data_IF_321956098691
#
_entry.id   IF_321956098691
#
_cell.length_a   1.000
_cell.length_b   1.000
_cell.length_c   1.000
_cell.angle_alpha   90.00
_cell.angle_beta   90.00
_cell.angle_gamma   90.00
#
_symmetry.space_group_name_H-M   'P 1'
#
loop_
_entity.id
_entity.type
_entity.pdbx_description
1 polymer ?
#
# COMPACT_ATOMS: atom_id res chain seq x y z
N UNK A 1 -4.05 -27.41 8.58
CA UNK A 1 -5.29 -26.44 8.13
C UNK A 1 -6.53 -27.49 8.32
N UNK A 2 -6.88 -28.32 7.40
CA UNK A 2 -8.04 -29.02 7.82
C UNK A 2 -7.98 -29.97 9.00
N UNK A 3 -7.30 -30.62 9.55
CA UNK A 3 -7.37 -31.34 10.83
C UNK A 3 -7.50 -30.04 11.77
N UNK A 4 -7.32 -29.44 11.44
CA UNK A 4 -6.81 -28.27 12.75
C UNK A 4 -8.48 -27.23 12.67
N UNK A 5 -9.15 -27.24 11.37
CA UNK A 5 -10.48 -26.83 11.24
C UNK A 5 -11.31 -28.05 11.59
N UNK A 6 -11.30 -28.97 11.68
CA UNK A 6 -11.94 -30.41 12.19
C UNK A 6 -12.02 -30.58 13.51
N UNK A 7 -11.10 -30.04 14.59
CA UNK A 7 -10.95 -30.25 15.35
C UNK A 7 -11.38 -28.81 16.47
N UNK A 8 -11.72 -27.59 16.00
CA UNK A 8 -12.09 -26.47 16.46
C UNK A 8 -12.95 -25.75 15.46
N UNK A 9 -13.48 -25.70 14.76
CA UNK A 9 -14.23 -25.46 13.60
C UNK A 9 -14.74 -24.09 13.69
N UNK A 10 -16.46 -23.48 13.98
CA UNK A 10 -16.73 -22.78 14.15
C UNK A 10 -17.23 -22.15 15.90
N UNK A 11 -17.48 -23.47 16.14
CA UNK A 11 -17.46 -23.20 17.38
C UNK A 11 -16.43 -22.47 18.59
N UNK A 12 -15.09 -22.62 17.94
CA UNK A 12 -13.68 -22.26 18.08
C UNK A 12 -13.71 -20.83 17.83
N UNK A 13 -13.80 -20.67 16.51
CA UNK A 13 -13.68 -19.17 15.76
C UNK A 13 -14.40 -17.91 16.04
N UNK A 14 -15.51 -18.39 16.27
CA UNK A 14 -17.16 -17.15 16.52
C UNK A 14 -16.29 -16.49 17.46
N UNK A 15 -15.94 -16.97 18.95
CA UNK A 15 -15.69 -15.70 19.67
C UNK A 15 -14.61 -15.06 19.77
N UNK A 16 -13.92 -15.39 19.09
CA UNK A 16 -12.27 -14.52 18.94
C UNK A 16 -13.13 -13.89 17.24
N UNK A 17 -13.58 -14.09 16.76
CA UNK A 17 -14.29 -13.30 15.95
C UNK A 17 -15.17 -12.00 16.21
N UNK A 18 -15.20 -12.00 17.33
CA UNK A 18 -16.46 -11.32 18.38
C UNK A 18 -15.95 -10.59 19.26
N UNK A 19 -14.52 -10.90 19.91
CA UNK A 19 -13.50 -10.35 20.34
C UNK A 19 -13.33 -9.13 19.73
N UNK A 20 -12.79 -9.15 18.10
CA UNK A 20 -12.30 -8.61 16.82
C UNK A 20 -13.39 -7.56 16.68
N UNK A 21 -14.46 -8.27 16.48
CA UNK A 21 -15.83 -7.22 15.95
C UNK A 21 -15.99 -6.05 17.28
N UNK A 22 -15.69 -6.50 18.39
CA UNK A 22 -16.22 -5.70 19.84
C UNK A 22 -15.09 -4.61 19.44
N UNK A 23 -13.92 -4.16 19.42
CA UNK A 23 -12.80 -3.63 19.47
C UNK A 23 -12.66 -3.05 17.99
N UNK A 24 -13.33 -3.54 17.00
CA UNK A 24 -13.58 -2.56 15.20
C UNK A 24 -14.86 -2.12 16.03
N UNK A 25 -16.17 -1.68 16.74
CA UNK A 25 -16.62 -0.96 16.72
C UNK A 25 -16.66 -0.19 17.92
N UNK A 26 -15.47 -0.56 18.74
CA UNK A 26 -15.10 0.57 19.80
C UNK A 26 -14.08 1.95 19.00
N UNK A 27 -13.27 1.67 17.88
CA UNK A 27 -12.44 2.33 16.71
C UNK A 27 -13.18 3.10 16.23
N UNK A 28 -14.63 2.48 15.76
CA UNK A 28 -15.18 2.98 14.77
C UNK A 28 -15.98 4.58 15.17
N UNK A 29 -15.01 5.77 14.16
CA UNK A 29 -16.38 7.02 14.85
C UNK A 29 -17.34 7.14 14.71
N UNK A 30 -18.36 7.90 15.26
CA UNK A 30 -19.94 8.11 14.68
C UNK A 30 -19.86 8.54 13.36
N UNK A 31 -20.88 8.21 12.43
CA UNK A 31 -20.98 7.98 11.09
C UNK A 31 -20.02 7.27 9.88
N UNK A 32 -18.94 6.61 10.86
CA UNK A 32 -18.08 5.57 10.10
C UNK A 32 -18.91 4.32 10.01
N UNK A 33 -18.35 3.58 8.78
CA UNK A 33 -19.20 2.77 8.32
C UNK A 33 -17.92 1.23 8.54
N UNK A 34 -18.05 0.23 8.73
CA UNK A 34 -17.05 -1.33 8.58
C UNK A 34 -18.38 -2.34 7.49
N UNK A 35 -16.80 -2.62 7.08
CA UNK A 35 -17.35 -3.76 6.13
C UNK A 35 -16.79 -4.91 6.86
N UNK A 36 -17.23 -6.14 7.41
CA UNK A 36 -17.21 -7.58 7.83
C UNK A 36 -17.10 -8.44 6.70
N UNK A 37 -16.59 -9.29 6.81
CA UNK A 37 -16.13 -10.44 5.93
C UNK A 37 -16.20 -11.48 6.07
N UNK A 38 -16.25 -12.64 5.75
CA UNK A 38 -15.70 -13.81 5.87
C UNK A 38 -15.57 -14.95 4.52
N UNK A 39 -14.39 -15.70 4.90
CA UNK A 39 -14.49 -16.60 3.68
C UNK A 39 -15.38 -18.58 3.79
N UNK A 40 -16.15 -18.03 5.08
CA UNK A 40 -16.96 -19.19 5.65
C UNK A 40 -18.32 -19.32 5.34
N UNK A 41 -19.31 -20.47 5.23
CA UNK A 41 -20.33 -20.51 5.00
C UNK A 41 -21.13 -21.17 6.35
N UNK A 42 -20.38 -20.84 7.44
CA UNK A 42 -20.74 -21.01 8.71
C UNK A 42 -21.62 -19.72 9.60
N UNK A 43 -23.07 -20.14 9.83
CA UNK A 43 -24.12 -19.05 10.36
C UNK A 43 -23.63 -18.65 11.25
N UNK A 44 -23.04 -19.70 12.17
CA UNK A 44 -22.16 -18.77 13.30
C UNK A 44 -21.13 -17.79 13.42
N UNK A 45 -20.18 -17.77 12.16
CA UNK A 45 -19.27 -17.21 11.85
C UNK A 45 -19.65 -15.88 10.58
N UNK A 46 -21.33 -15.71 10.60
CA UNK A 46 -21.40 -14.59 9.28
C UNK A 46 -23.01 -14.57 10.13
N UNK A 47 -23.92 -14.62 10.05
CA UNK A 47 -25.61 -13.99 10.24
C UNK A 47 -25.58 -13.63 11.93
N UNK A 48 -25.09 -14.96 12.70
CA UNK A 48 -25.00 -14.89 14.03
C UNK A 48 -23.96 -14.08 14.47
N UNK A 49 -22.70 -13.16 14.01
CA UNK A 49 -22.24 -12.20 14.48
C UNK A 49 -22.71 -11.25 13.87
N UNK A 50 -23.38 -11.01 13.17
CA UNK A 50 -24.02 -9.67 12.38
C UNK A 50 -24.95 -9.59 13.46
N UNK A 51 -25.92 -10.57 13.80
CA UNK A 51 -26.49 -10.55 15.27
C UNK A 51 -25.74 -9.80 16.47
N UNK A 52 -25.31 -10.49 17.17
CA UNK A 52 -24.47 -10.17 17.79
C UNK A 52 -23.63 -8.64 18.25
N UNK A 53 -23.31 -8.15 16.66
CA UNK A 53 -23.23 -6.74 16.47
C UNK A 53 -24.62 -5.58 16.78
N UNK A 54 -25.43 -6.27 16.53
CA UNK A 54 -26.99 -5.25 16.35
C UNK A 54 -27.37 -5.40 17.52
N UNK A 55 -27.26 -6.78 18.59
CA UNK A 55 -28.09 -6.76 19.60
C UNK A 55 -27.17 -6.04 20.64
N UNK A 56 -25.69 -6.18 20.32
CA UNK A 56 -24.93 -5.58 22.08
C UNK A 56 -24.56 -3.81 21.75
N UNK A 57 -24.79 -3.44 20.11
CA UNK A 57 -24.40 -1.76 19.68
C UNK A 57 -25.60 -1.47 19.06
N UNK A 58 -26.50 -0.76 19.64
CA UNK A 58 -27.60 -0.09 19.38
C UNK A 58 -27.41 0.88 18.66
N UNK A 59 -26.03 1.85 18.49
CA UNK A 59 -25.90 2.47 17.49
C UNK A 59 -25.52 2.54 16.19
N UNK A 60 -25.57 0.69 16.08
CA UNK A 60 -25.02 0.37 14.67
C UNK A 60 -25.87 -0.04 14.51
N UNK A 61 -25.55 -0.25 12.60
CA UNK A 61 -27.28 -0.53 11.74
C UNK A 61 -26.49 -1.08 10.32
N UNK A 62 -27.42 -2.01 10.19
CA UNK A 62 -26.82 -2.88 8.61
C UNK A 62 -27.67 -1.41 7.27
N UNK A 63 -26.16 -1.35 6.64
CA UNK A 63 -25.92 -0.86 5.30
C UNK A 63 -26.66 -1.76 4.13
N UNK A 64 -27.68 -1.90 3.71
CA UNK A 64 -28.07 -2.93 2.59
C UNK A 64 -26.92 -2.81 1.32
N UNK A 65 -26.35 -3.61 0.81
CA UNK A 65 -25.86 -3.94 -0.35
C UNK A 65 -26.43 -4.04 -1.57
N UNK A 66 -26.02 -3.39 -2.41
CA UNK A 66 -26.77 -3.47 -3.82
C UNK A 66 -26.25 -4.72 -4.45
N UNK A 67 -27.02 -5.82 -4.84
CA UNK A 67 -27.42 -6.56 -5.12
C UNK A 67 -27.55 -6.75 -6.67
N UNK A 68 -28.12 -5.38 -7.04
CA UNK A 68 -28.19 -5.35 -8.55
C UNK A 68 -27.29 -5.11 -9.42
N UNK A 69 -26.18 -4.24 -8.72
CA UNK A 69 -24.65 -4.21 -9.20
C UNK A 69 -23.84 -5.10 -9.32
N UNK A 70 -23.95 -6.31 -8.29
CA UNK A 70 -23.11 -7.02 -8.17
C UNK A 70 -23.54 -8.54 -8.61
N UNK A 71 -23.94 -9.22 -10.13
CA UNK A 71 -24.34 -10.38 -10.57
C UNK A 71 -23.64 -11.61 -9.72
N UNK A 72 -25.09 -12.06 -9.63
CA UNK A 72 -24.42 -13.92 -8.25
C UNK A 72 -24.37 -13.34 -7.13
N UNK A 73 -24.43 -12.39 -6.64
CA UNK A 73 -24.54 -11.76 -4.64
C UNK A 73 -25.97 -12.52 -4.49
N UNK A 74 -26.42 -12.98 -3.27
CA UNK A 74 -27.09 -13.16 -2.79
C UNK A 74 -27.65 -12.71 -1.58
N UNK A 75 -29.03 -12.84 -0.92
CA UNK A 75 -29.35 -12.62 0.62
C UNK A 75 -28.53 -13.58 1.51
N UNK A 76 -27.99 -12.94 2.17
CA UNK A 76 -27.27 -13.42 3.67
C UNK A 76 -29.02 -14.47 4.59
N UNK A 77 -28.76 -15.23 5.24
CA UNK A 77 -30.13 -16.03 6.21
C UNK A 77 -30.49 -14.97 7.08
N UNK A 78 -31.34 -14.71 6.97
CA UNK A 78 -32.40 -13.94 7.83
C UNK A 78 -31.87 -12.30 7.75
N UNK A 79 -30.68 -11.77 6.86
CA UNK A 79 -30.32 -10.61 6.89
C UNK A 79 -30.56 -10.29 5.04
N UNK A 80 -31.55 -9.77 4.92
CA UNK A 80 -31.46 -9.01 2.99
C UNK A 80 -30.73 -7.89 3.21
N UNK A 81 -30.40 -7.46 4.15
CA UNK A 81 -28.99 -6.59 3.90
C UNK A 81 -27.52 -6.76 4.02
N UNK A 82 -27.30 -7.72 4.02
CA UNK A 82 -26.57 -8.33 3.80
C UNK A 82 -26.22 -9.30 2.49
N UNK A 83 -24.70 -10.22 2.53
CA UNK A 83 -24.53 -10.71 0.65
C UNK A 83 -23.99 -12.43 1.12
N UNK A 84 -24.55 -12.86 0.18
CA UNK A 84 -23.50 -14.17 0.12
C UNK A 84 -22.71 -14.29 -1.37
N UNK A 85 -22.00 -14.86 -1.61
CA UNK A 85 -21.86 -15.34 -2.51
C UNK A 85 -21.17 -16.49 -2.59
N UNK A 86 -21.75 -17.75 -3.73
CA UNK A 86 -21.83 -19.13 -3.16
C UNK A 86 -20.65 -19.38 -4.49
N UNK A 87 -19.50 -20.48 -4.99
CA UNK A 87 -18.95 -20.85 -5.83
C UNK A 87 -19.82 -21.26 -7.15
N UNK A 88 -21.24 -21.68 -6.91
CA UNK A 88 -22.00 -22.63 -7.94
C UNK A 88 -22.57 -21.12 -8.50
N UNK A 89 -22.69 -20.04 -8.38
CA UNK A 89 -23.39 -19.06 -9.08
C UNK A 89 -22.24 -18.05 -9.53
N UNK A 90 -20.97 -17.74 -9.24
CA UNK A 90 -20.01 -17.10 -9.67
C UNK A 90 -18.61 -17.81 -9.41
N UNK A 91 -17.59 -17.40 -10.47
CA UNK A 91 -16.68 -18.14 -10.36
C UNK A 91 -15.28 -17.68 -9.20
N UNK A 92 -15.63 -18.31 -9.09
CA UNK A 92 -14.46 -17.78 -7.60
C UNK A 92 -15.03 -18.11 -5.94
N UNK A 93 -13.84 -18.23 -5.23
CA UNK A 93 -14.79 -18.23 -3.84
C UNK A 93 -15.28 -17.89 -2.87
N UNK A 94 -16.16 -18.63 -1.79
CA UNK A 94 -17.19 -17.87 -1.14
C UNK A 94 -16.92 -17.04 -0.35
N UNK A 95 -17.92 -15.89 -0.27
CA UNK A 95 -17.38 -14.64 0.50
C UNK A 95 -19.36 -14.79 1.28
N UNK A 96 -19.12 -14.40 2.92
CA UNK A 96 -19.98 -13.62 3.55
C UNK A 96 -20.09 -12.01 3.43
N UNK A 97 -20.86 -10.99 3.12
CA UNK A 97 -21.06 -9.15 3.65
C UNK A 97 -21.50 -8.66 4.23
N UNK A 98 -21.16 -8.14 4.91
CA UNK A 98 -22.16 -7.03 6.25
C UNK A 98 -21.58 -6.06 5.99
N UNK A 99 -22.08 -4.81 5.69
CA UNK A 99 -21.65 -3.42 5.91
C UNK A 99 -22.40 -2.65 7.26
N UNK A 100 -21.94 -2.17 7.71
CA UNK A 100 -22.58 -1.59 9.52
C UNK A 100 -22.07 -0.06 8.64
N UNK A 101 -23.00 0.72 9.62
CA UNK A 101 -23.25 1.83 10.08
C UNK A 101 -23.11 2.65 11.28
N UNK A 102 -22.15 3.23 11.76
CA UNK A 102 -22.37 3.92 13.20
C UNK A 102 -23.00 5.27 13.25
N UNK A 103 -24.06 4.91 13.87
CA UNK A 103 -25.09 6.15 14.02
C UNK A 103 -24.34 6.88 14.83
N UNK A 104 -24.68 8.91 14.30
CA UNK A 104 -23.80 9.87 14.96
C UNK A 104 -22.79 10.52 13.53
N UNK A 105 -23.23 11.65 14.27
CA UNK A 105 -22.35 12.62 13.45
C UNK A 105 -20.86 12.66 14.54
N UNK A 106 -19.68 12.73 13.34
CA UNK A 106 -18.89 12.97 13.88
C UNK A 106 -18.31 14.37 13.90
N UNK A 107 -18.35 15.15 14.75
CA UNK A 107 -17.97 16.83 15.39
C UNK A 107 -16.51 16.95 14.92
N UNK A 108 -15.97 17.05 13.98
CA UNK A 108 -14.89 17.56 13.69
C UNK A 108 -14.41 18.53 14.73
N UNK A 109 -14.12 17.97 15.53
CA UNK A 109 -13.35 18.69 17.12
C UNK A 109 -11.90 19.63 16.46
N UNK A 110 -12.12 20.79 15.59
CA UNK A 110 -10.66 21.55 14.97
C UNK A 110 -10.00 21.90 16.10
N UNK A 111 -9.50 20.51 16.77
CA UNK A 111 -7.78 20.58 17.60
C UNK A 111 -7.43 21.07 15.81
N UNK A 112 -6.86 22.40 16.27
CA UNK A 112 -5.65 22.42 15.66
C UNK A 112 -4.18 21.49 15.11
N UNK A 113 -4.80 21.17 13.67
CA UNK A 113 -3.12 20.08 13.44
C UNK A 113 -1.42 20.70 14.04
N UNK A 114 -1.69 21.15 15.06
CA UNK A 114 -0.24 21.38 15.42
C UNK A 114 0.43 20.48 14.50
N UNK A 115 1.14 20.67 13.39
CA UNK A 115 1.96 19.94 12.77
C UNK A 115 3.03 19.61 13.84
N UNK A 116 3.87 18.70 13.77
CA UNK A 116 5.06 18.93 14.72
C UNK A 116 6.41 19.66 13.81
N UNK A 117 6.61 20.86 13.97
CA UNK A 117 7.22 21.74 13.35
C UNK A 117 8.93 20.88 13.82
N UNK A 118 9.29 20.27 13.77
CA UNK A 118 10.44 20.13 14.02
C UNK A 118 11.56 20.88 14.65
N UNK A 119 11.58 21.04 15.91
CA UNK A 119 12.28 21.76 16.49
C UNK A 119 13.53 21.56 16.58
N UNK A 120 14.38 21.80 15.50
CA UNK A 120 15.45 21.66 15.19
C UNK A 120 16.25 23.28 16.29
N UNK A 121 16.59 23.20 17.72
CA UNK A 121 17.27 23.70 17.93
C UNK A 121 18.77 23.96 17.82
N UNK A 122 18.55 25.17 17.15
CA UNK A 122 20.23 25.48 16.53
C UNK A 122 21.70 25.57 17.78
N UNK A 123 21.93 24.79 18.49
CA UNK A 123 23.08 24.61 19.28
C UNK A 123 24.12 24.95 18.53
N UNK A 124 24.77 26.44 19.12
CA UNK A 124 26.12 26.86 18.51
C UNK A 124 27.43 26.05 19.38
N UNK A 125 28.24 25.19 18.54
CA UNK A 125 29.30 24.66 18.88
C UNK A 125 29.90 23.70 17.90
N UNK A 126 29.74 23.85 16.69
CA UNK A 126 30.05 22.65 15.33
C UNK A 126 31.90 22.10 15.71
N UNK A 127 31.63 21.10 16.31
CA UNK A 127 32.90 20.48 15.99
C UNK A 127 33.01 19.99 14.05
N UNK A 128 34.66 20.35 13.75
CA UNK A 128 34.36 19.87 12.13
C UNK A 128 33.71 18.60 11.72
N UNK A 129 33.66 17.45 12.74
CA UNK A 129 33.18 16.42 12.37
C UNK A 129 31.60 16.68 12.33
N UNK A 130 30.94 17.50 12.17
CA UNK A 130 29.50 17.34 12.84
C UNK A 130 29.04 18.39 11.41
N UNK A 131 29.85 19.46 11.00
CA UNK A 131 29.79 20.08 9.94
C UNK A 131 30.09 19.20 8.64
N UNK A 132 31.10 18.27 8.58
CA UNK A 132 31.43 17.33 7.49
C UNK A 132 30.17 16.19 7.18
N UNK A 133 29.36 15.82 8.54
CA UNK A 133 28.16 15.12 8.44
C UNK A 133 26.86 15.91 7.68
N UNK A 134 26.81 17.21 8.43
CA UNK A 134 25.65 18.05 7.79
C UNK A 134 25.78 18.25 6.05
N UNK A 135 27.13 18.13 6.13
CA UNK A 135 27.29 18.45 4.34
C UNK A 135 27.01 17.17 3.68
N UNK A 136 27.23 16.40 4.40
CA UNK A 136 27.09 14.76 3.95
C UNK A 136 25.48 14.32 3.51
N UNK A 137 24.72 14.90 4.31
CA UNK A 137 23.56 14.48 4.63
C UNK A 137 22.63 15.50 3.81
N UNK A 138 23.43 16.90 3.53
CA UNK A 138 22.37 17.87 2.53
C UNK A 138 22.28 17.64 0.82
N UNK A 139 23.96 17.00 0.72
CA UNK A 139 24.50 16.36 -0.51
C UNK A 139 23.61 15.18 -0.59
N UNK A 140 22.93 13.93 0.28
CA UNK A 140 21.92 13.12 -0.10
C UNK A 140 21.04 13.60 -0.58
N UNK A 141 20.31 14.57 0.18
CA UNK A 141 19.25 15.25 -0.16
C UNK A 141 19.01 15.75 -1.53
N UNK A 142 20.43 16.23 -1.76
CA UNK A 142 20.16 16.90 -3.46
C UNK A 142 20.22 16.03 -4.52
N UNK A 143 21.02 15.00 -4.54
CA UNK A 143 20.81 13.54 -4.83
C UNK A 143 18.85 13.28 -5.23
N UNK A 144 18.33 13.16 -4.34
CA UNK A 144 17.13 13.00 -4.14
C UNK A 144 16.25 13.52 -4.91
N UNK A 145 16.49 15.37 -4.76
CA UNK A 145 15.67 16.18 -5.22
C UNK A 145 16.25 16.47 -6.79
N UNK A 146 17.36 15.73 -6.93
CA UNK A 146 17.33 15.79 -8.55
C UNK A 146 16.78 14.56 -9.29
N UNK A 147 16.58 13.25 -8.65
CA UNK A 147 15.89 12.33 -9.22
C UNK A 147 14.37 12.71 -9.31
N UNK A 148 13.69 13.57 -8.33
CA UNK A 148 12.79 14.01 -7.81
C UNK A 148 11.98 14.70 -9.16
N UNK A 149 13.10 15.22 -9.28
CA UNK A 149 13.14 16.62 -11.01
C UNK A 149 12.52 16.11 -12.08
N UNK A 150 13.32 14.62 -11.98
CA UNK A 150 13.41 14.27 -13.28
C UNK A 150 11.93 13.44 -13.68
N UNK A 151 11.45 12.82 -12.58
CA UNK A 151 9.82 12.69 -13.04
C UNK A 151 9.04 13.78 -13.08
N UNK A 152 8.34 13.46 -13.76
CA UNK A 152 7.37 14.74 -14.39
C UNK A 152 5.65 14.03 -13.25
N UNK A 153 5.76 14.71 -12.34
CA UNK A 153 4.75 14.69 -11.49
C UNK A 153 5.14 15.50 -10.12
N UNK A 154 4.07 16.17 -9.75
CA UNK A 154 4.32 16.96 -8.82
C UNK A 154 4.20 15.77 -7.23
N UNK A 155 5.39 16.60 -6.70
CA UNK A 155 5.58 16.09 -5.56
C UNK A 155 5.51 17.10 -4.53
N UNK A 156 4.59 17.03 -3.74
CA UNK A 156 4.47 17.20 -2.09
C UNK A 156 5.70 17.41 -1.32
N UNK A 157 6.55 18.20 -1.14
CA UNK A 157 7.96 18.24 -0.18
C UNK A 157 8.00 17.80 1.30
N UNK A 158 6.89 18.20 1.72
CA UNK A 158 6.71 17.89 2.82
C UNK A 158 6.26 16.82 3.82
N UNK A 159 5.99 16.09 2.49
CA UNK A 159 5.29 14.67 2.54
C UNK A 159 6.18 13.35 2.35
N UNK A 160 7.52 13.91 2.33
CA UNK A 160 8.99 13.29 2.28
C UNK A 160 9.44 13.12 3.49
N UNK A 161 9.42 11.55 4.03
CA UNK A 161 9.71 11.20 4.94
C UNK A 161 10.88 10.38 5.18
N UNK A 162 12.20 10.92 5.74
CA UNK A 162 13.88 10.28 5.66
C UNK A 162 13.73 9.64 7.18
N UNK A 163 14.17 8.29 7.32
CA UNK A 163 14.45 7.46 8.65
C UNK A 163 15.30 6.26 8.01
N UNK A 164 16.52 6.57 8.76
CA UNK A 164 17.65 5.71 8.67
C UNK A 164 18.02 5.67 7.01
N UNK A 165 18.54 6.56 6.16
CA UNK A 165 19.10 6.51 4.81
C UNK A 165 17.77 6.09 3.88
N UNK A 166 16.28 5.56 4.43
CA UNK A 166 15.08 5.43 3.63
C UNK A 166 14.20 6.04 3.77
N UNK A 167 13.69 6.57 2.11
CA UNK A 167 12.82 7.92 1.59
C UNK A 167 11.59 6.93 1.58
N UNK A 168 10.66 7.71 1.96
CA UNK A 168 9.15 7.41 1.56
C UNK A 168 8.41 8.75 1.46
N UNK A 169 7.56 8.42 0.68
CA UNK A 169 6.45 9.53 0.45
C UNK A 169 5.28 8.92 1.23
N UNK A 170 4.65 10.07 2.48
CA UNK A 170 3.78 9.80 3.13
C UNK A 170 2.21 9.74 2.30
N UNK A 171 1.30 9.33 3.05
CA UNK A 171 -0.20 9.79 2.50
C UNK A 171 -0.14 10.93 3.25
N UNK A 172 -1.63 11.90 2.76
CA UNK A 172 -2.23 13.22 3.09
C UNK A 172 -2.60 12.96 4.75
N UNK A 173 -2.20 14.03 5.28
CA UNK A 173 -2.81 13.64 7.12
C UNK A 173 -2.48 12.03 7.89
N UNK A 174 -1.36 11.36 7.09
CA UNK A 174 -0.78 10.43 8.28
C UNK A 174 0.10 11.25 9.67
N UNK A 175 -0.39 10.86 10.66
CA UNK A 175 0.82 11.55 12.09
C UNK A 175 1.62 10.52 12.16
N UNK A 176 3.16 10.89 12.37
CA UNK A 176 4.22 9.87 12.30
C UNK A 176 4.30 10.01 13.54
N UNK A 177 4.24 11.51 14.52
CA UNK A 177 4.41 11.32 16.20
C UNK A 177 3.38 10.47 17.08
N UNK A 178 2.74 9.58 16.91
CA UNK A 178 1.83 8.80 16.94
C UNK A 178 2.82 7.51 18.05
N UNK A 179 2.35 6.96 19.15
CA UNK A 179 3.35 6.51 20.04
C UNK A 179 3.18 4.88 19.27
N UNK A 180 3.10 4.92 18.34
CA UNK A 180 2.33 2.83 17.04
C UNK A 180 3.83 2.68 16.70
N UNK A 181 3.82 1.32 16.20
CA UNK A 181 5.40 0.93 15.51
C UNK A 181 4.57 0.51 14.30
N UNK A 182 5.66 1.66 13.29
CA UNK A 182 5.02 1.56 12.06
C UNK A 182 5.51 0.64 11.51
N UNK A 183 5.20 -0.54 10.71
CA UNK A 183 5.53 -1.38 9.67
C UNK A 183 6.33 -0.78 8.78
N UNK A 184 4.92 0.02 7.62
CA UNK A 184 5.29 0.77 6.59
C UNK A 184 4.64 2.10 6.82
N UNK A 185 5.58 3.24 6.41
CA UNK A 185 4.92 4.89 6.95
C UNK A 185 4.69 5.39 5.44
N UNK A 186 4.22 4.43 4.29
CA UNK A 186 3.99 5.08 2.83
C UNK A 186 4.39 4.27 1.46
N UNK A 187 4.55 5.06 0.74
CA UNK A 187 5.24 4.52 -0.54
C UNK A 187 6.51 4.61 -0.56
N UNK A 188 7.51 3.59 -0.16
CA UNK A 188 8.80 3.37 -0.26
C UNK A 188 9.78 4.17 -1.61
N UNK A 189 10.41 5.48 -1.90
CA UNK A 189 10.80 5.76 -2.68
C UNK A 189 11.81 5.11 -3.03
N UNK A 190 12.93 4.97 -1.77
CA UNK A 190 14.18 4.14 -1.97
C UNK A 190 14.92 4.86 -1.02
N UNK A 191 16.40 4.86 -0.86
CA UNK A 191 17.68 4.68 -0.27
C UNK A 191 18.64 5.91 -0.79
N UNK A 192 18.65 6.37 0.47
CA UNK A 192 20.17 7.32 0.71
C UNK A 192 21.19 6.74 0.23
N UNK A 193 22.10 6.57 -0.49
CA UNK A 193 23.30 5.64 -0.19
C UNK A 193 24.38 7.00 -0.60
N UNK A 194 25.57 6.85 -0.44
CA UNK A 194 26.61 7.77 -0.74
C UNK A 194 27.19 8.40 -1.81
N UNK A 195 26.74 9.73 -2.43
CA UNK A 195 26.89 10.18 -3.85
C UNK A 195 25.63 9.51 -4.80
N UNK A 196 24.57 9.02 -4.25
CA UNK A 196 23.20 8.85 -5.15
C UNK A 196 22.56 8.52 -4.39
N UNK A 197 20.76 8.69 -5.23
CA UNK A 197 19.22 8.26 -4.78
C UNK A 197 19.43 6.64 -5.58
N UNK A 198 18.76 5.51 -4.79
CA UNK A 198 18.35 4.23 -5.53
C UNK A 198 17.11 4.24 -5.08
N UNK A 199 16.30 4.22 -6.30
CA UNK A 199 15.07 4.08 -6.41
C UNK A 199 14.42 2.79 -6.15
N UNK A 200 13.20 2.46 -5.33
CA UNK A 200 12.95 1.57 -4.40
C UNK A 200 12.02 0.54 -6.29
N UNK A 201 11.54 -0.58 -6.05
CA UNK A 201 10.91 -1.29 -6.56
C UNK A 201 9.32 -0.75 -6.59
N UNK A 202 8.94 -0.34 -5.13
CA UNK A 202 7.54 -0.14 -5.31
C UNK A 202 7.24 1.64 -5.59
N UNK A 203 8.64 2.49 -5.61
CA UNK A 203 8.10 3.26 -6.56
C UNK A 203 8.29 3.49 -7.91
N UNK A 204 8.84 2.22 -8.37
CA UNK A 204 8.36 2.43 -10.14
C UNK A 204 6.86 1.33 -10.21
N UNK A 205 6.30 1.28 -9.40
CA UNK A 205 4.74 0.53 -9.64
C UNK A 205 4.07 1.65 -9.04
N UNK A 206 4.45 2.45 -8.55
CA UNK A 206 3.71 3.56 -8.38
C UNK A 206 4.09 4.75 -9.43
N UNK A 207 4.93 4.97 -10.28
CA UNK A 207 4.38 5.99 -11.71
C UNK A 207 3.52 5.18 -12.73
N UNK A 208 3.49 6.12 -13.27
CA UNK A 208 2.61 6.09 -14.76
C UNK A 208 3.57 6.15 -16.12
N UNK A 209 4.20 5.10 -16.81
CA UNK A 209 4.98 5.56 -17.68
C UNK A 209 5.49 6.72 -18.21
N UNK A 210 4.89 7.96 -18.27
CA UNK A 210 4.71 9.44 -18.56
C UNK A 210 5.52 10.26 -17.69
N UNK A 211 5.32 9.58 -16.32
CA UNK A 211 5.74 10.00 -15.11
C UNK A 211 7.40 10.21 -15.14
N UNK A 212 8.39 9.19 -15.88
CA UNK A 212 9.30 8.87 -16.07
C UNK A 212 10.07 9.14 -17.31
N UNK A 213 10.77 9.94 -17.83
CA UNK A 213 11.33 10.56 -18.96
C UNK A 213 11.97 9.30 -19.70
N UNK A 214 13.18 8.54 -18.90
CA UNK A 214 14.04 7.80 -19.71
C UNK A 214 12.87 6.36 -19.69
N UNK A 215 13.00 6.03 -20.10
CA UNK A 215 12.25 4.68 -19.79
C UNK A 215 12.11 3.64 -21.50
N UNK A 216 12.37 2.26 -20.81
CA UNK A 216 11.88 1.15 -21.88
C UNK A 216 10.50 0.53 -21.98
N UNK A 217 9.77 0.56 -23.05
CA UNK A 217 8.46 0.48 -22.99
C UNK A 217 8.65 -1.04 -24.05
N UNK A 218 8.49 -1.75 -23.45
CA UNK A 218 8.25 -3.64 -23.98
C UNK A 218 6.58 -3.89 -24.08
N UNK A 219 6.91 -4.69 -25.54
CA UNK A 219 5.44 -5.43 -25.74
C UNK A 219 5.48 -6.84 -25.11
N UNK A 220 4.36 -7.72 -24.54
CA UNK A 220 3.93 -8.31 -24.16
C UNK A 220 5.02 -9.62 -24.65
N UNK A 221 5.15 -9.21 -25.98
CA UNK A 221 5.06 -10.78 -26.43
C UNK A 221 7.12 -10.39 -26.67
N UNK A 222 7.99 -9.61 -26.35
CA UNK A 222 9.43 -9.60 -26.32
C UNK A 222 9.79 -10.06 -24.91
N UNK A 223 10.75 -10.93 -25.68
CA UNK A 223 11.75 -11.92 -24.99
C UNK A 223 12.22 -11.37 -23.70
N UNK A 224 12.52 -9.76 -23.94
CA UNK A 224 12.61 -9.17 -22.65
C UNK A 224 12.82 -9.43 -21.42
N UNK A 225 11.22 -9.22 -21.52
CA UNK A 225 10.29 -9.16 -20.37
C UNK A 225 10.43 -10.05 -20.03
N UNK A 226 10.35 -11.45 -19.99
CA UNK A 226 11.16 -12.42 -19.30
C UNK A 226 12.03 -12.66 -18.37
N UNK A 227 13.49 -12.18 -19.53
CA UNK A 227 14.96 -11.73 -19.40
C UNK A 227 15.01 -10.58 -17.98
N UNK A 228 14.11 -9.83 -18.26
CA UNK A 228 13.83 -8.84 -16.82
C UNK A 228 13.32 -9.44 -15.37
N UNK A 229 12.41 -10.23 -15.58
CA UNK A 229 12.02 -11.22 -14.70
C UNK A 229 12.69 -11.77 -13.97
N UNK A 230 13.15 -12.30 -14.77
CA UNK A 230 14.54 -13.66 -14.51
C UNK A 230 15.36 -12.57 -13.72
N UNK A 231 15.70 -11.16 -13.57
CA UNK A 231 16.69 -10.74 -13.08
C UNK A 231 17.90 -10.63 -14.29
N UNK A 232 17.76 -10.74 -15.53
CA UNK A 232 18.95 -10.74 -16.18
C UNK A 232 19.34 -9.23 -16.42
N UNK A 233 20.21 -8.88 -17.50
CA UNK A 233 20.76 -7.64 -18.51
C UNK A 233 20.40 -7.57 -19.43
N UNK A 234 19.08 -6.66 -19.79
CA UNK A 234 18.82 -6.32 -21.27
C UNK A 234 19.53 -5.30 -22.07
N UNK A 235 19.44 -6.14 -23.46
CA UNK A 235 20.17 -5.16 -24.49
C UNK A 235 19.33 -4.60 -25.00
N UNK A 236 19.67 -3.08 -25.43
CA UNK A 236 18.73 -2.32 -26.52
C UNK A 236 19.23 -2.71 -27.53
N UNK A 237 18.24 -2.14 -28.32
CA UNK A 237 18.05 -2.11 -29.97
C UNK A 237 18.23 -1.14 -30.66
N UNK A 238 19.05 -0.49 -31.87
CA UNK A 238 19.49 0.80 -32.35
C UNK A 238 18.36 1.76 -32.54
N UNK A 239 17.16 1.29 -32.62
CA UNK A 239 16.37 2.09 -32.36
C UNK A 239 15.34 2.82 -31.20
N UNK A 240 16.10 2.12 -30.14
CA UNK A 240 16.01 2.59 -28.57
C UNK A 240 16.72 3.68 -28.05
N UNK A 241 18.15 3.42 -28.69
CA UNK A 241 19.18 4.23 -28.51
C UNK A 241 20.42 4.22 -27.24
N UNK A 242 21.30 4.53 -27.11
CA UNK A 242 22.10 4.55 -26.15
C UNK A 242 21.22 5.32 -24.78
N UNK A 243 21.06 4.58 -23.41
CA UNK A 243 20.62 5.23 -21.96
C UNK A 243 21.48 5.06 -21.34
N UNK A 244 21.70 6.01 -19.95
CA UNK A 244 22.40 6.16 -18.97
C UNK A 244 22.04 6.69 -17.80
N UNK A 245 22.38 5.88 -16.98
CA UNK A 245 21.32 6.24 -15.86
C UNK A 245 20.29 5.40 -15.62
N UNK A 246 19.16 6.05 -14.42
CA UNK A 246 17.69 4.86 -14.47
C UNK A 246 16.91 5.49 -15.03
N UNK A 247 16.32 3.62 -15.83
CA UNK A 247 15.97 3.93 -16.81
C UNK A 247 14.19 3.14 -15.91
N UNK A 248 13.06 3.56 -16.47
CA UNK A 248 11.75 2.95 -16.46
C UNK A 248 11.60 1.68 -17.37
N UNK A 249 11.21 0.33 -16.82
CA UNK A 249 11.19 -0.54 -17.36
C UNK A 249 9.62 -0.77 -17.02
N UNK A 250 8.77 -0.79 -18.60
CA UNK A 250 7.80 -1.28 -18.63
C UNK A 250 6.74 -1.96 -20.12
N UNK A 251 6.04 -2.78 -19.21
CA UNK A 251 5.30 -3.59 -20.54
C UNK A 251 4.17 -3.39 -21.06
N UNK A 252 3.59 -2.22 -22.03
CA UNK A 252 2.26 -1.97 -22.55
C UNK A 252 2.07 -1.04 -21.78
N UNK A 253 3.15 -0.38 -21.19
CA UNK A 253 3.25 1.14 -21.10
C UNK A 253 2.45 0.88 -18.73
N UNK A 254 2.83 -0.06 -18.83
CA UNK A 254 2.47 -0.58 -16.88
C UNK A 254 4.10 -0.79 -16.75
N UNK A 255 4.62 0.22 -15.50
CA UNK A 255 5.88 -0.11 -15.00
C UNK A 255 5.92 -1.63 -14.41
N UNK A 256 7.08 -1.82 -14.75
CA UNK A 256 7.63 -3.17 -14.58
C UNK A 256 8.61 -3.09 -13.12
N UNK A 257 9.04 -1.96 -13.09
CA UNK A 257 10.28 -1.72 -12.34
C UNK A 257 11.44 -0.89 -12.69
N UNK A 258 12.95 -0.60 -12.51
CA UNK A 258 14.17 -0.08 -12.58
C UNK A 258 15.53 -1.12 -13.14
N UNK A 259 15.91 -0.41 -14.20
CA UNK A 259 16.91 -1.06 -15.03
C UNK A 259 17.81 0.38 -14.65
N UNK A 260 19.50 -0.12 -15.18
CA UNK A 260 20.29 1.39 -15.05
C UNK A 260 20.99 0.91 -15.94
N UNK A 261 20.90 2.18 -17.11
CA UNK A 261 21.58 2.01 -18.37
C UNK A 261 22.77 2.37 -18.47
N UNK A 262 23.59 2.02 -19.17
CA UNK A 262 25.43 2.03 -19.21
C UNK A 262 25.32 1.44 -20.77
N UNK A 263 25.50 2.47 -21.68
CA UNK A 263 25.42 2.77 -23.45
C UNK A 263 24.22 1.66 -23.62
N UNK A 264 24.60 0.53 -24.57
CA UNK A 264 22.96 0.03 -25.35
C UNK A 264 22.89 -1.70 -24.37
N UNK A 265 22.88 -1.32 -23.16
CA UNK A 265 22.98 -2.28 -21.90
C UNK A 265 22.21 -1.91 -20.89
N UNK A 266 20.61 -2.28 -20.12
CA UNK A 266 20.30 -2.27 -19.00
C UNK A 266 20.33 -2.95 -17.97
N UNK A 267 21.41 -2.56 -17.00
CA UNK A 267 21.52 -3.48 -15.94
C UNK A 267 20.11 -3.71 -15.21
N UNK A 268 19.73 -4.90 -14.95
CA UNK A 268 18.28 -5.33 -14.01
C UNK A 268 18.34 -4.61 -12.97
N UNK A 269 17.40 -4.14 -12.37
CA UNK A 269 17.16 -3.49 -10.74
C UNK A 269 15.79 -4.18 -10.18
N UNK A 270 15.33 -4.85 -10.61
CA UNK A 270 13.60 -5.57 -10.26
C UNK A 270 14.46 -6.09 -9.18
N UNK A 271 13.44 -6.17 -8.27
CA UNK A 271 13.40 -6.97 -6.97
C UNK A 271 13.80 -8.35 -6.81
N UNK A 272 14.88 -8.80 -5.81
CA UNK A 272 15.34 -10.00 -6.51
C UNK A 272 14.67 -10.86 -5.27
N UNK A 273 13.68 -11.05 -4.57
CA UNK A 273 12.61 -11.68 -4.09
C UNK A 273 11.54 -11.94 -5.12
N UNK A 274 11.42 -11.31 -6.13
CA UNK A 274 10.13 -11.24 -7.05
C UNK A 274 10.61 -12.09 -8.58
N UNK A 275 12.11 -12.37 -8.84
CA UNK A 275 12.64 -13.17 -10.13
C UNK A 275 11.91 -14.33 -9.78
N UNK A 276 11.37 -14.45 -11.06
CA UNK A 276 10.92 -15.89 -11.80
C UNK A 276 12.51 -16.78 -11.46
N UNK A 277 11.81 -18.12 -11.04
CA UNK A 277 13.02 -19.04 -11.32
C UNK A 277 12.84 -19.67 -12.62
#
# INVERSE_FOLDING_TARGET
MVKDWVNRGPDYYSPIQREILEQAVAMLKPGGMMLYSTCTFSKKEDEENVSFILENHPDMELVPIDKERFKGLSDGFGYKETGRLFPHRIQGEGHFLALFHKKGEYENSSGEETSPKTDRKLSHGADDKEAKKRAKEAKKQEDLMKFLKNCKKDWDLDRIYIRDDQVYYLPEGLRTGLPLRFLRTGLHLGELKKGRFEPDQAFAMALKKEEYPVRLDLKEEDDRVIRYLKGETISLVNEEGPVKGWCLVTVEGFPLGWAKGSGMTLKNKYYAGWRWQ
#
